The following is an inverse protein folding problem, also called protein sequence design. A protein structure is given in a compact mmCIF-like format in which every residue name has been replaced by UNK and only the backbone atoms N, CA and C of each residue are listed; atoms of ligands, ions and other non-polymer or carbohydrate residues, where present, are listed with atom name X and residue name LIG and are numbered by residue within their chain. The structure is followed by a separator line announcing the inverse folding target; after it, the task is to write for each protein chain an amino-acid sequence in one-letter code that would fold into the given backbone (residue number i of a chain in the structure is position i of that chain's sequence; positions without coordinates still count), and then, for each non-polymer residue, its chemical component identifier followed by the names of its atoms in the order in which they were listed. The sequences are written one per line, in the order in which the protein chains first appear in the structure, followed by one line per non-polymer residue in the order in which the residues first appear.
data_IF_490763779482
#
_entry.id   IF_490763779482
#
_cell.length_a   1.000
_cell.length_b   1.000
_cell.length_c   1.000
_cell.angle_alpha   90.00
_cell.angle_beta   90.00
_cell.angle_gamma   90.00
#
_symmetry.space_group_name_H-M   'P 1'
#
loop_
_entity.id
_entity.type
_entity.pdbx_description
1 polymer ?
#
# COMPACT_ATOMS: atom_id res chain seq x y z
N UNK A 1 -5.61 -24.44 -2.21
CA UNK A 1 -4.38 -23.02 -2.19
C UNK A 1 -5.08 -21.95 -2.69
N UNK A 2 -4.60 -20.85 -1.72
CA UNK A 2 -4.86 -19.25 -2.01
C UNK A 2 -3.62 -18.91 -3.14
N UNK A 3 -4.24 -18.56 -4.43
CA UNK A 3 -3.63 -17.99 -5.45
C UNK A 3 -3.12 -16.20 -5.05
N UNK A 4 -1.81 -16.17 -5.30
CA UNK A 4 -1.55 -14.82 -5.18
C UNK A 4 -1.84 -13.80 -6.59
N UNK A 5 -2.41 -12.86 -7.02
CA UNK A 5 -2.41 -12.20 -8.12
C UNK A 5 -2.12 -10.83 -8.34
N UNK A 6 -1.80 -10.53 -9.72
CA UNK A 6 -2.68 -8.98 -9.64
C UNK A 6 -3.89 -8.55 -10.11
N UNK A 7 -4.06 -7.89 -9.14
CA UNK A 7 -5.57 -7.31 -8.66
C UNK A 7 -6.17 -7.03 -9.82
N UNK A 8 -7.88 -7.68 -10.20
CA UNK A 8 -8.45 -7.21 -11.24
C UNK A 8 -9.06 -5.32 -11.06
N UNK A 9 -9.75 -4.25 -12.09
CA UNK A 9 -10.10 -3.02 -11.42
C UNK A 9 -11.57 -3.65 -11.25
N UNK A 10 -12.58 -5.08 -11.58
CA UNK A 10 -13.74 -5.16 -11.00
C UNK A 10 -13.48 -5.81 -9.87
N UNK A 11 -12.13 -5.99 -8.97
CA UNK A 11 -12.49 -6.53 -7.72
C UNK A 11 -12.26 -5.35 -6.79
N UNK A 12 -12.80 -4.13 -7.51
CA UNK A 12 -12.47 -2.54 -6.36
C UNK A 12 -13.89 -2.88 -5.11
N UNK A 13 -14.66 -3.23 -5.59
CA UNK A 13 -16.05 -3.62 -4.47
C UNK A 13 -15.61 -5.01 -3.54
N UNK A 14 -15.05 -5.70 -4.06
CA UNK A 14 -14.98 -6.85 -2.96
C UNK A 14 -13.48 -6.44 -2.14
N UNK A 15 -12.69 -5.66 -2.68
CA UNK A 15 -11.46 -5.16 -1.97
C UNK A 15 -12.24 -4.15 -0.56
N UNK A 16 -12.63 -2.86 -0.91
CA UNK A 16 -13.24 -2.06 -0.17
C UNK A 16 -14.11 -2.89 0.79
N UNK A 17 -15.03 -3.68 0.71
CA UNK A 17 -15.29 -4.16 1.69
C UNK A 17 -14.56 -5.29 2.68
N UNK A 18 -13.40 -5.83 2.01
CA UNK A 18 -12.40 -6.48 2.70
C UNK A 18 -11.70 -5.27 3.55
N UNK A 19 -11.26 -4.64 3.30
CA UNK A 19 -10.83 -3.37 4.21
C UNK A 19 -11.51 -2.76 4.87
N UNK A 20 -12.68 -2.39 4.64
CA UNK A 20 -13.85 -2.20 5.99
C UNK A 20 -13.86 -2.98 6.68
N UNK A 21 -14.19 -4.56 6.60
CA UNK A 21 -13.95 -5.55 7.38
C UNK A 21 -12.90 -5.53 8.37
N UNK A 22 -11.72 -5.87 8.04
CA UNK A 22 -10.73 -5.58 8.17
C UNK A 22 -9.78 -4.53 9.13
N UNK A 23 -10.07 -3.30 8.49
CA UNK A 23 -9.57 -2.03 9.54
C UNK A 23 -10.72 -0.68 9.05
N UNK A 24 -11.79 -1.05 9.98
CA UNK A 24 -12.94 0.23 9.75
C UNK A 24 -12.18 1.60 10.11
N UNK A 25 -11.69 1.38 10.66
CA UNK A 25 -11.30 3.05 11.21
C UNK A 25 -9.73 3.28 10.03
N UNK A 26 -9.74 2.56 9.00
CA UNK A 26 -8.46 3.13 8.03
C UNK A 26 -8.62 4.39 7.76
N UNK A 27 -10.22 4.81 7.59
CA UNK A 27 -9.74 6.76 7.04
C UNK A 27 -9.26 7.53 8.13
N UNK A 28 -9.26 7.13 9.00
CA UNK A 28 -8.46 7.83 9.75
C UNK A 28 -7.22 7.69 9.83
N UNK A 29 -6.47 6.63 9.07
CA UNK A 29 -4.54 6.64 9.25
C UNK A 29 -4.26 7.52 8.34
N UNK A 30 -2.68 8.04 8.90
CA UNK A 30 -2.15 9.11 8.08
C UNK A 30 -1.73 8.89 6.62
N UNK A 31 -1.58 7.11 6.51
CA UNK A 31 -1.46 6.73 5.15
C UNK A 31 -2.79 7.33 4.52
N UNK A 32 -3.66 7.10 4.85
CA UNK A 32 -4.64 7.62 3.96
C UNK A 32 -4.69 8.26 2.98
N UNK A 33 -4.57 9.76 4.06
CA UNK A 33 -4.02 10.86 3.25
C UNK A 33 -3.01 11.24 2.11
N UNK A 34 -2.02 9.92 1.86
CA UNK A 34 -1.28 9.99 0.87
C UNK A 34 -2.02 8.94 -0.26
N UNK A 35 -2.92 8.39 0.03
CA UNK A 35 -3.17 7.36 -0.90
C UNK A 35 -4.64 8.41 -1.63
N UNK A 36 -5.45 8.96 -0.95
CA UNK A 36 -6.09 9.81 -1.52
C UNK A 36 -6.27 10.22 -2.98
N UNK A 37 -7.36 10.12 -3.47
CA UNK A 37 -7.28 10.60 -4.98
C UNK A 37 -5.64 10.06 -5.72
N UNK A 38 -5.10 9.27 -5.95
CA UNK A 38 -3.82 8.42 -6.07
C UNK A 38 -4.40 7.40 -6.91
N UNK A 39 -3.75 6.72 -7.60
CA UNK A 39 -3.51 5.58 -8.39
C UNK A 39 -2.25 4.60 -7.10
N UNK A 40 -2.71 3.47 -7.52
CA UNK A 40 -1.62 2.54 -6.92
C UNK A 40 -0.19 2.35 -7.73
N UNK A 41 1.20 2.28 -7.04
CA UNK A 41 2.20 1.66 -8.20
C UNK A 41 1.92 0.83 -9.53
N UNK A 42 2.11 1.06 -10.45
CA UNK A 42 1.74 0.27 -11.38
C UNK A 42 2.04 -1.15 -11.12
N UNK A 43 1.10 -2.59 -11.61
CA UNK A 43 1.64 -3.75 -11.11
C UNK A 43 1.72 -4.08 -9.78
N UNK A 44 1.43 -3.44 -8.76
CA UNK A 44 1.62 -2.94 -7.07
C UNK A 44 0.22 -3.29 -6.28
N UNK A 45 -0.57 -3.52 -6.99
CA UNK A 45 -1.93 -4.00 -5.99
C UNK A 45 -1.98 -5.71 -6.45
N UNK A 46 -1.96 -6.25 -5.38
CA UNK A 46 -2.05 -8.11 -5.46
C UNK A 46 -3.06 -8.34 -4.56
N UNK A 47 -3.98 -9.51 -4.79
CA UNK A 47 -5.13 -10.07 -4.77
C UNK A 47 -4.90 -11.42 -4.35
N UNK A 48 -5.70 -12.27 -3.19
CA UNK A 48 -5.56 -13.38 -2.87
C UNK A 48 -6.95 -13.89 -2.49
N UNK A 49 -7.12 -15.02 -3.31
CA UNK A 49 -8.31 -15.63 -3.70
C UNK A 49 -8.51 -16.74 -2.45
N UNK A 50 -9.23 -16.98 -2.28
CA UNK A 50 -9.80 -18.25 -1.73
C UNK A 50 -10.50 -19.22 -2.78
N UNK A 51 -10.77 -20.71 -2.10
CA UNK A 51 -11.00 -21.64 -3.04
C UNK A 51 -11.83 -21.73 -4.01
N UNK A 52 -12.87 -20.67 -3.35
CA UNK A 52 -14.47 -20.50 -4.13
C UNK A 52 -14.31 -19.55 -4.75
N UNK A 53 -13.16 -18.50 -5.14
CA UNK A 53 -12.80 -17.54 -6.07
C UNK A 53 -12.93 -15.99 -5.71
N UNK A 54 -13.16 -15.95 -4.00
CA UNK A 54 -13.19 -15.23 -3.45
C UNK A 54 -12.29 -14.13 -2.93
N UNK A 55 -12.18 -13.27 -3.05
CA UNK A 55 -11.16 -12.49 -2.55
C UNK A 55 -10.56 -12.10 -1.12
N UNK A 56 -9.62 -12.36 -0.98
CA UNK A 56 -9.80 -12.94 0.76
C UNK A 56 -8.55 -12.42 1.42
N UNK A 57 -7.60 -11.76 0.72
CA UNK A 57 -6.19 -10.93 1.29
C UNK A 57 -6.29 -9.69 0.01
N UNK A 58 -5.59 -8.75 0.56
CA UNK A 58 -4.94 -7.77 -0.51
C UNK A 58 -3.77 -7.12 -0.30
N UNK A 59 -3.03 -6.56 -0.76
CA UNK A 59 -1.98 -5.81 -0.19
C UNK A 59 -1.61 -4.54 -1.70
N UNK A 60 -1.42 -3.29 -1.64
CA UNK A 60 -1.34 -2.42 -2.54
C UNK A 60 -0.22 -1.52 -2.00
N UNK A 61 0.94 -0.72 -3.03
CA UNK A 61 1.65 -0.01 -3.04
C UNK A 61 1.71 1.57 -3.67
N UNK A 62 1.72 2.37 -3.81
CA UNK A 62 2.26 3.64 -4.04
C UNK A 62 3.26 4.11 -3.92
N UNK A 63 3.36 5.52 -4.83
CA UNK A 63 4.57 5.88 -5.29
C UNK A 63 4.18 6.90 -3.95
N UNK A 64 5.74 7.23 -3.61
CA UNK A 64 6.09 8.65 -2.45
C UNK A 64 7.15 8.49 -2.81
N UNK A 65 7.60 9.81 -2.03
CA UNK A 65 9.41 10.06 -1.58
C UNK A 65 9.52 10.47 -0.09
N UNK A 66 10.15 9.63 0.01
CA UNK A 66 11.19 9.24 1.19
C UNK A 66 11.89 10.72 1.87
N UNK A 67 11.23 12.08 1.72
CA UNK A 67 11.23 13.18 1.35
C UNK A 67 11.95 13.44 0.16
N UNK A 68 12.65 15.04 0.10
CA UNK A 68 13.12 15.40 -1.33
C UNK A 68 14.28 14.50 -1.84
N UNK A 69 13.87 14.33 -3.18
CA UNK A 69 14.69 13.43 -4.10
C UNK A 69 14.82 12.26 -3.99
N UNK A 70 13.88 11.65 -2.89
CA UNK A 70 14.21 9.74 -2.67
C UNK A 70 13.02 8.90 -3.07
N UNK A 71 12.84 8.74 -4.23
CA UNK A 71 11.65 7.63 -4.66
C UNK A 71 11.59 6.89 -3.48
N UNK A 72 10.13 6.19 -3.31
CA UNK A 72 10.16 5.08 -2.68
C UNK A 72 8.40 4.80 -2.47
N UNK A 73 8.36 3.60 -2.18
CA UNK A 73 6.83 2.96 -2.12
C UNK A 73 6.68 2.79 -0.76
N UNK A 74 5.04 3.47 -0.63
CA UNK A 74 4.23 3.31 0.94
C UNK A 74 3.35 1.77 0.49
N UNK A 75 3.81 0.97 1.26
CA UNK A 75 2.71 -0.28 1.43
C UNK A 75 1.72 -0.29 2.39
N UNK A 76 0.83 -0.18 1.21
CA UNK A 76 -0.88 -0.80 2.60
C UNK A 76 -1.58 -0.15 2.00
N UNK A 77 -3.08 -0.48 2.18
CA UNK A 77 -3.37 -1.45 3.48
C UNK A 77 -3.03 -3.06 2.80
N UNK A 78 -2.80 -3.45 3.77
CA UNK A 78 -2.64 -5.30 3.82
C UNK A 78 -3.91 -5.70 4.75
N UNK A 79 -4.84 -6.30 3.79
CA UNK A 79 -5.76 -6.50 4.67
C UNK A 79 -5.59 -8.59 4.66
N UNK A 80 -6.05 -9.36 5.01
CA UNK A 80 -6.72 -10.74 5.46
C UNK A 80 -7.30 -10.68 5.73
N UNK A 81 -8.56 -11.74 4.93
CA UNK A 81 -9.60 -12.29 5.36
C UNK A 81 -9.52 -12.93 6.97
N UNK A 82 -10.81 -12.65 8.09
CA UNK A 82 -10.55 -13.06 9.27
C UNK A 82 -10.81 -14.84 9.68
N UNK A 83 -10.97 -15.51 7.97
CA UNK A 83 -10.78 -16.80 8.52
C UNK A 83 -10.19 -17.46 7.81
N UNK A 84 -8.76 -16.64 7.00
CA UNK A 84 -7.70 -17.18 6.40
C UNK A 84 -6.34 -16.42 7.35
N UNK A 85 -6.90 -15.91 8.57
CA UNK A 85 -5.63 -15.18 9.04
C UNK A 85 -4.56 -16.33 9.70
N UNK A 86 -3.91 -16.15 10.61
CA UNK A 86 -2.93 -17.64 10.85
C UNK A 86 -2.55 -18.57 9.87
N UNK A 87 -2.58 -18.59 8.23
CA UNK A 87 -2.23 -19.76 7.46
C UNK A 87 -1.68 -19.01 7.10
N UNK A 88 -0.70 -18.06 7.20
CA UNK A 88 0.58 -17.30 6.87
C UNK A 88 0.45 -16.87 5.41
N UNK A 89 -1.32 -16.18 4.81
CA UNK A 89 -1.12 -15.44 3.78
C UNK A 89 -0.95 -13.94 4.06
N UNK A 90 -1.21 -13.04 5.40
CA UNK A 90 -0.30 -11.62 5.43
C UNK A 90 0.67 -11.83 4.69
N UNK A 91 1.66 -12.78 5.10
CA UNK A 91 3.37 -13.31 5.26
C UNK A 91 3.28 -13.22 3.65
N UNK A 92 3.10 -14.20 2.78
CA UNK A 92 2.78 -14.54 1.25
C UNK A 92 2.87 -13.37 0.90
N UNK A 93 1.52 -12.27 0.65
CA UNK A 93 1.06 -10.83 0.34
C UNK A 93 2.71 -10.11 0.41
N UNK A 94 3.14 -10.05 1.86
CA UNK A 94 4.27 -9.30 2.48
C UNK A 94 5.45 -9.25 0.93
N UNK A 95 5.80 -10.82 1.16
CA UNK A 95 6.73 -11.40 0.02
C UNK A 95 6.79 -11.16 -1.59
N UNK A 96 5.51 -11.22 -1.28
CA UNK A 96 5.11 -11.38 -3.17
C UNK A 96 5.14 -10.09 -3.46
N UNK A 97 4.89 -8.53 -2.59
CA UNK A 97 4.54 -7.54 -2.55
C UNK A 97 5.79 -7.09 -2.84
N UNK A 98 7.04 -7.32 -1.76
CA UNK A 98 8.62 -6.68 -1.85
C UNK A 98 9.06 -8.28 -2.99
N UNK A 99 8.69 -8.94 -3.19
CA UNK A 99 9.30 -9.53 -4.57
C UNK A 99 9.01 -8.91 -5.99
N UNK A 100 7.71 -8.17 -6.03
CA UNK A 100 7.32 -7.74 -7.07
C UNK A 100 7.78 -6.52 -6.91
N UNK A 101 8.02 -5.70 -6.02
CA UNK A 101 8.15 -4.47 -6.25
C UNK A 101 10.30 -4.13 -6.98
N UNK A 102 11.16 -5.35 -5.98
CA UNK A 102 12.31 -5.46 -6.05
C UNK A 102 12.60 -5.87 -7.52
N UNK A 103 11.76 -6.93 -8.28
CA UNK A 103 11.88 -6.94 -9.93
C UNK A 103 11.35 -5.98 -10.94
N UNK A 104 10.77 -4.88 -10.22
CA UNK A 104 10.29 -3.37 -10.91
C UNK A 104 11.39 -2.57 -10.91
N UNK A 105 12.46 -3.02 -10.11
CA UNK A 105 13.50 -1.98 -9.57
C UNK A 105 13.20 -0.99 -9.20
N UNK A 106 12.33 -0.78 -7.78
CA UNK A 106 12.11 -0.07 -6.79
C UNK A 106 13.49 -0.20 -5.54
N UNK A 107 13.65 0.84 -4.90
CA UNK A 107 14.88 0.96 -3.97
C UNK A 107 13.94 0.43 -2.77
N UNK A 108 13.38 1.58 -2.21
CA UNK A 108 12.56 1.67 -1.09
C UNK A 108 11.20 1.31 -0.82
N UNK A 109 10.93 0.53 0.42
CA UNK A 109 9.64 0.42 0.83
C UNK A 109 9.28 1.22 2.09
N UNK A 110 8.52 1.65 2.41
CA UNK A 110 7.83 2.52 4.12
C UNK A 110 6.31 1.90 4.17
N UNK A 111 6.07 1.77 5.56
CA UNK A 111 4.85 1.71 5.83
C UNK A 111 4.87 1.79 7.25
N UNK A 112 3.41 2.04 7.68
CA UNK A 112 3.32 1.98 9.07
C UNK A 112 3.16 1.09 9.85
N UNK A 113 3.69 0.39 10.65
CA UNK A 113 3.07 -0.67 10.89
C UNK A 113 3.68 -1.71 12.47
N UNK A 114 3.29 -2.33 13.07
CA UNK A 114 3.95 -3.23 14.11
C UNK A 114 5.21 -3.77 13.85
N UNK A 115 6.22 -3.27 14.19
CA UNK A 115 7.79 -3.30 14.41
C UNK A 115 8.02 -4.87 14.29
N UNK A 116 7.62 -5.42 15.71
CA UNK A 116 7.78 -7.15 15.76
C UNK A 116 7.38 -7.99 14.69
N UNK A 117 6.30 -7.39 14.50
CA UNK A 117 5.59 -7.96 13.26
C UNK A 117 6.16 -7.90 11.75
N UNK A 118 7.10 -6.78 11.08
CA UNK A 118 7.74 -6.65 9.90
C UNK A 118 9.11 -6.63 10.02
N UNK A 119 9.58 -7.20 11.30
CA UNK A 119 10.70 -6.99 11.16
C UNK A 119 11.37 -8.67 10.45
N UNK A 120 10.68 -9.54 10.29
CA UNK A 120 10.94 -10.42 9.75
C UNK A 120 10.62 -11.08 8.53
N UNK A 121 10.46 -9.44 7.75
CA UNK A 121 10.37 -9.03 6.51
C UNK A 121 12.20 -8.19 6.24
N UNK A 122 12.46 -7.46 6.87
CA UNK A 122 14.00 -6.73 6.64
C UNK A 122 13.31 -5.01 7.33
N UNK A 123 12.24 -4.78 7.38
CA UNK A 123 11.47 -3.61 8.11
C UNK A 123 12.31 -3.21 9.45
N UNK A 124 12.63 -1.79 9.47
CA UNK A 124 13.00 -1.48 10.51
C UNK A 124 12.97 0.36 10.91
N UNK A 125 12.66 0.82 11.85
CA UNK A 125 12.42 2.19 12.49
C UNK A 125 14.01 2.95 12.17
N UNK A 126 14.94 2.76 11.91
CA UNK A 126 16.67 2.82 11.88
C UNK A 126 16.86 3.78 11.34
N UNK A 127 16.58 4.05 10.02
CA UNK A 127 16.62 4.67 9.01
C UNK A 127 15.17 5.66 8.75
N UNK A 128 14.71 5.87 9.93
CA UNK A 128 12.84 6.33 8.96
C UNK A 128 12.99 7.45 10.59
N UNK A 129 13.91 7.28 11.02
CA UNK A 129 13.81 8.66 12.65
C UNK A 129 13.63 10.19 11.67
N UNK A 130 13.94 10.29 10.95
CA UNK A 130 13.94 11.78 10.09
C UNK A 130 13.31 12.33 9.12
N UNK A 131 12.15 10.75 8.96
CA UNK A 131 10.58 11.41 8.15
C UNK A 131 9.75 11.27 8.91
N UNK A 132 8.87 11.75 8.24
CA UNK A 132 7.54 12.07 9.15
C UNK A 132 6.15 12.10 8.20
N UNK A 133 5.15 11.58 8.39
CA UNK A 133 3.88 11.29 7.60
C UNK A 133 2.97 12.40 8.13
N UNK A 134 2.01 12.57 6.91
CA UNK A 134 0.87 13.91 6.83
C UNK A 134 0.15 13.46 7.79
N UNK A 135 -0.20 14.14 9.44
CA UNK A 135 -1.23 13.58 10.52
C UNK A 135 -0.43 12.91 11.28
N UNK A 136 -0.98 12.87 12.12
CA UNK A 136 -1.14 11.68 13.62
C UNK A 136 -0.78 10.31 13.10
N UNK A 137 0.55 9.78 13.52
CA UNK A 137 0.63 8.44 13.86
C UNK A 137 2.14 8.35 14.84
N UNK A 138 2.44 7.09 15.23
CA UNK A 138 2.89 6.54 16.29
C UNK A 138 4.23 6.30 15.35
N UNK A 139 5.29 7.22 16.00
CA UNK A 139 6.90 7.63 15.20
C UNK A 139 7.56 5.81 14.84
N UNK A 140 7.25 5.11 16.13
CA UNK A 140 7.98 4.19 16.03
C UNK A 140 7.67 2.70 15.09
N UNK A 141 6.11 3.18 15.05
CA UNK A 141 5.68 2.45 13.67
C UNK A 141 5.93 2.80 12.10
N UNK A 142 6.93 3.95 12.23
CA UNK A 142 7.16 4.17 10.79
C UNK A 142 8.40 3.51 9.99
N UNK A 143 8.60 2.44 9.20
CA UNK A 143 9.34 1.58 9.20
C UNK A 143 10.05 1.58 7.55
N UNK A 144 10.67 1.37 7.66
CA UNK A 144 11.88 1.25 6.25
C UNK A 144 11.96 -0.64 5.81
N UNK A 145 12.33 -0.49 4.79
CA UNK A 145 12.82 -1.49 3.75
C UNK A 145 13.72 -0.87 2.81
N UNK A 146 14.69 -1.13 2.77
CA UNK A 146 15.85 -1.15 1.69
C UNK A 146 16.15 -2.14 0.53
N UNK A 147 15.04 -2.08 -0.51
CA UNK A 147 15.80 -3.20 -1.36
C UNK A 147 17.04 -2.55 -2.25
N UNK A 148 17.69 -1.70 -1.91
CA UNK A 148 18.85 -1.56 -2.73
C UNK A 148 19.53 -0.69 -1.62
N UNK A 149 20.86 -1.16 -1.08
CA UNK A 149 21.32 -0.44 0.07
C UNK A 149 22.22 0.34 -0.34
N UNK A 150 21.60 1.70 0.91
CA UNK A 150 21.89 3.18 1.39
C UNK A 150 20.58 3.91 0.72
N UNK A 151 19.57 3.44 -0.09
CA UNK A 151 18.40 3.72 -0.37
C UNK A 151 17.79 4.95 0.65
N UNK A 152 17.94 4.75 1.79
CA UNK A 152 17.07 5.40 2.53
C UNK A 152 18.50 6.61 3.89
N UNK A 153 19.68 6.16 3.02
CA UNK A 153 20.77 6.98 3.52
C UNK A 153 20.41 8.48 3.35
N UNK A 154 20.37 9.48 4.74
CA UNK A 154 19.65 10.35 4.61
C UNK A 154 18.47 11.22 4.18
N UNK A 155 17.74 9.91 4.25
CA UNK A 155 16.51 10.22 3.96
C UNK A 155 15.68 10.97 5.03
N UNK A 156 15.12 12.25 4.84
CA UNK A 156 14.54 13.25 5.91
C UNK A 156 13.32 14.50 4.93
N UNK A 157 12.40 14.49 6.35
CA UNK A 157 11.30 15.15 5.73
C UNK A 157 10.13 14.72 5.55
N UNK A 158 8.86 15.07 4.93
CA UNK A 158 7.91 14.87 4.61
C UNK A 158 7.60 14.20 3.77
N UNK A 159 7.08 12.89 4.19
CA UNK A 159 6.22 11.58 2.73
C UNK A 159 5.04 12.00 2.17
N UNK A 160 5.65 12.33 0.69
CA UNK A 160 4.54 13.24 0.09
C UNK A 160 4.83 12.19 -1.31
N UNK A 161 3.00 11.85 -1.64
CA UNK A 161 2.46 11.16 -2.75
C UNK A 161 3.29 11.65 -4.12
N UNK A 162 3.22 10.85 -4.97
CA UNK A 162 4.17 10.79 -5.94
C UNK A 162 3.73 10.43 -7.20
N UNK A 163 2.52 9.12 -7.01
CA UNK A 163 1.61 8.46 -7.80
C UNK A 163 1.05 9.23 -8.64
N UNK A 164 0.00 8.48 -9.77
CA UNK A 164 -0.77 9.31 -10.61
C UNK A 164 -2.16 9.84 -9.91
N UNK A 165 -2.84 10.55 -9.99
CA UNK A 165 -3.78 10.64 -9.94
C UNK A 165 -5.01 10.26 -10.57
N UNK A 166 -6.35 9.71 -9.57
CA UNK A 166 -7.38 9.45 -10.41
C UNK A 166 -7.95 11.03 -10.83
N UNK A 167 -8.30 10.09 -12.32
CA UNK A 167 -8.89 11.05 -12.89
C UNK A 167 -10.10 11.76 -12.65
N UNK A 168 -10.44 12.94 -12.09
CA UNK A 168 -11.73 13.02 -11.78
C UNK A 168 -12.51 13.84 -13.05
N UNK A 169 -13.37 13.55 -13.47
CA UNK A 169 -14.25 13.85 -14.35
C UNK A 169 -14.87 15.18 -13.97
N UNK A 170 -14.22 15.84 -15.41
CA UNK A 170 -15.11 17.69 -15.42
C UNK A 170 -16.71 17.58 -15.35
N UNK A 171 -16.97 18.88 -14.48
CA UNK A 171 -18.14 19.34 -14.87
C UNK A 171 -18.85 18.77 -16.29
N UNK A 172 -18.17 19.05 -17.09
CA UNK A 172 -18.60 18.85 -18.79
C UNK A 172 -19.13 17.10 -19.21
N UNK A 173 -17.93 16.78 -18.44
CA UNK A 173 -17.94 15.05 -18.57
C UNK A 173 -18.73 14.52 -17.73
N UNK A 174 -19.84 14.95 -16.90
CA UNK A 174 -20.62 14.10 -15.66
C UNK A 174 -21.73 15.06 -16.56
N UNK A 175 -22.57 16.17 -16.97
CA UNK A 175 -23.25 16.38 -17.73
C UNK A 175 -23.80 15.87 -19.44
N UNK A 176 -22.48 15.45 -20.17
CA UNK A 176 -22.25 14.68 -21.14
C UNK A 176 -22.77 13.14 -21.06
N UNK A 177 -22.60 12.86 -19.63
CA UNK A 177 -22.99 11.53 -19.35
C UNK A 177 -23.98 11.42 -18.55
N UNK A 178 -24.88 12.26 -18.74
CA UNK A 178 -26.32 12.36 -17.45
C UNK A 178 -27.40 12.69 -19.06
N UNK A 179 -26.67 12.90 -20.15
CA UNK A 179 -27.64 13.54 -21.06
C UNK A 179 -27.92 12.18 -21.96
N UNK A 180 -26.40 11.13 -21.65
CA UNK A 180 -26.92 10.07 -22.75
C UNK A 180 -27.13 8.90 -22.32
N UNK A 181 -28.01 9.04 -20.78
CA UNK A 181 -28.70 8.21 -19.94
C UNK A 181 -30.21 8.44 -20.54
#
# INVERSE_FOLDING_TARGET
VTEIVAEKWEEAAARESLLDLCMPERHLKSSERIREGRLPADGLSLAAHGPDGRLVGTVRLWHVTAGPGKPALLLGPLAVHPWFRACGLGARLMEAAIGTARARGHDTILLVGDAPYYARFGFSAQKTGALWMPGTYERHRLLGLELKAGALDGARGLISPTGAQVAVPSLADLIAAASAA
#
